data_IF_261500031565
#
_entry.id   IF_261500031565
#
_cell.length_a   1.000
_cell.length_b   1.000
_cell.length_c   1.000
_cell.angle_alpha   90.00
_cell.angle_beta   90.00
_cell.angle_gamma   90.00
#
_symmetry.space_group_name_H-M   'P 1'
#
loop_
_entity.id
_entity.type
_entity.pdbx_description
1 polymer ?
#
# COMPACT_ATOMS: atom_id res chain seq x y z
N UNK A 1 -13.92 15.81 -2.40
CA UNK A 1 -13.23 16.04 -4.12
C UNK A 1 -14.72 16.75 -3.98
N UNK A 2 -13.93 18.59 -4.94
CA UNK A 2 -15.01 18.56 -5.21
C UNK A 2 -15.22 18.64 -6.46
N UNK A 3 -16.66 18.66 -6.97
CA UNK A 3 -17.08 18.29 -8.46
C UNK A 3 -17.49 19.13 -9.35
N UNK A 4 -17.10 19.51 -10.26
CA UNK A 4 -17.31 20.81 -10.78
C UNK A 4 -18.73 19.91 -12.01
N UNK A 5 -20.19 20.74 -11.65
CA UNK A 5 -21.32 20.60 -11.71
C UNK A 5 -21.36 21.53 -12.91
N UNK A 6 -21.35 21.24 -14.40
CA UNK A 6 -21.85 22.04 -15.11
C UNK A 6 -23.31 22.24 -15.62
N UNK A 7 -24.00 23.12 -15.30
CA UNK A 7 -25.41 23.24 -15.12
C UNK A 7 -25.85 23.53 -17.00
N UNK A 8 -27.09 23.45 -17.01
CA UNK A 8 -27.69 23.54 -18.53
C UNK A 8 -27.61 25.10 -18.91
N UNK A 9 -27.28 25.44 -19.36
CA UNK A 9 -27.59 27.05 -19.77
C UNK A 9 -26.63 27.84 -18.94
N UNK A 10 -25.31 27.61 -18.58
CA UNK A 10 -24.12 28.06 -18.12
C UNK A 10 -23.09 27.81 -18.48
N UNK A 11 -21.82 29.05 -18.80
CA UNK A 11 -21.08 29.11 -19.32
C UNK A 11 -19.85 28.73 -18.34
N UNK A 12 -20.39 28.76 -16.70
CA UNK A 12 -19.63 28.84 -15.96
C UNK A 12 -19.74 27.62 -14.91
N UNK A 13 -18.65 26.65 -15.00
CA UNK A 13 -19.05 25.13 -13.75
C UNK A 13 -18.94 25.72 -12.38
N UNK A 14 -19.89 25.22 -11.67
CA UNK A 14 -19.71 25.13 -10.30
C UNK A 14 -19.05 24.00 -9.46
N UNK A 15 -18.43 24.81 -8.45
CA UNK A 15 -18.17 23.15 -7.55
C UNK A 15 -18.61 23.32 -6.21
N UNK A 16 -18.99 21.65 -6.46
CA UNK A 16 -19.95 21.50 -4.93
C UNK A 16 -19.17 20.52 -4.33
N UNK A 17 -18.86 20.48 -3.41
CA UNK A 17 -18.31 19.56 -2.28
C UNK A 17 -19.42 17.84 -2.20
N UNK A 18 -18.48 17.19 -2.81
CA UNK A 18 -19.57 15.90 -2.90
C UNK A 18 -19.12 15.10 -1.50
N UNK A 19 -17.95 14.28 -1.42
CA UNK A 19 -17.22 13.78 -0.94
C UNK A 19 -15.61 14.19 -0.14
N UNK A 20 -15.23 13.67 0.91
CA UNK A 20 -13.81 13.47 0.27
C UNK A 20 -13.44 11.78 0.14
N UNK A 21 -12.57 11.55 -0.99
CA UNK A 21 -11.92 10.56 -1.16
C UNK A 21 -10.72 10.24 -0.70
N UNK A 22 -10.35 8.69 -0.39
CA UNK A 22 -8.97 8.57 0.22
C UNK A 22 -8.12 8.33 -0.93
N UNK A 23 -6.99 8.93 -1.45
CA UNK A 23 -6.14 8.47 -2.70
C UNK A 23 -5.39 7.17 -2.39
N UNK A 24 -5.44 6.16 -3.53
CA UNK A 24 -4.05 5.74 -3.16
C UNK A 24 -2.75 6.08 -2.94
N UNK A 25 -2.19 5.53 -2.04
CA UNK A 25 -0.44 5.74 -1.68
C UNK A 25 0.17 4.82 -2.49
N UNK A 26 1.06 5.05 -3.08
CA UNK A 26 2.28 4.58 -4.25
C UNK A 26 3.49 4.84 -3.57
N UNK A 27 4.13 3.59 -3.07
CA UNK A 27 5.09 3.07 -2.54
C UNK A 27 6.32 2.88 -3.52
N UNK A 28 7.28 3.32 -3.79
CA UNK A 28 9.10 2.31 -4.37
C UNK A 28 9.71 2.63 -3.77
N UNK A 29 10.04 1.36 -4.03
CA UNK A 29 11.50 0.99 -2.81
C UNK A 29 12.76 0.57 -4.35
N UNK A 30 13.53 0.91 -3.76
CA UNK A 30 14.77 0.22 -4.76
C UNK A 30 15.49 -0.34 -3.83
N UNK A 31 15.85 -1.80 -4.48
CA UNK A 31 16.57 -3.03 -4.02
C UNK A 31 17.84 -3.11 -4.44
N UNK A 32 19.01 -2.97 -3.83
CA UNK A 32 20.26 -3.20 -4.34
C UNK A 32 20.31 -4.49 -2.99
N UNK A 33 20.94 -5.19 -3.68
CA UNK A 33 21.64 -6.78 -3.66
C UNK A 33 22.93 -6.81 -3.40
N UNK A 34 24.03 -7.08 -2.52
CA UNK A 34 25.29 -7.38 -2.52
C UNK A 34 25.56 -8.37 -2.06
N UNK A 35 24.51 -8.93 -1.05
CA UNK A 35 24.62 -10.37 0.18
C UNK A 35 23.67 -11.37 -0.06
N UNK A 36 24.12 -12.38 0.08
CA UNK A 36 23.06 -13.91 -0.08
C UNK A 36 21.52 -13.71 0.97
N UNK A 37 22.23 -12.97 2.15
CA UNK A 37 21.43 -12.49 3.43
C UNK A 37 19.98 -11.64 2.53
N UNK A 38 20.71 -10.50 1.79
CA UNK A 38 19.67 -9.18 1.13
C UNK A 38 19.01 -10.01 -0.08
N UNK A 39 19.77 -10.78 -0.49
CA UNK A 39 18.65 -11.84 -1.91
C UNK A 39 17.84 -12.77 -1.30
N UNK A 40 18.14 -13.10 -0.11
CA UNK A 40 16.75 -13.87 0.73
C UNK A 40 15.21 -12.69 1.34
N UNK A 41 16.30 -11.73 1.84
CA UNK A 41 14.69 -10.61 1.77
C UNK A 41 14.20 -10.32 0.85
N UNK A 42 14.49 -10.35 -0.58
CA UNK A 42 14.08 -10.10 -1.42
C UNK A 42 13.42 -11.10 -2.07
N UNK A 43 13.39 -12.08 -1.96
CA UNK A 43 12.89 -13.19 -2.21
C UNK A 43 11.23 -13.30 -1.06
N UNK A 44 11.88 -12.99 0.19
CA UNK A 44 10.58 -13.52 1.06
C UNK A 44 9.97 -12.03 0.96
N UNK A 45 10.02 -10.10 0.68
CA UNK A 45 9.37 -9.75 0.44
C UNK A 45 8.82 -9.52 -0.80
N UNK A 46 8.95 -10.60 -2.13
CA UNK A 46 8.38 -10.88 -2.88
C UNK A 46 6.79 -11.60 -2.62
N UNK A 47 7.58 -13.24 -1.86
CA UNK A 47 6.62 -13.42 -1.82
C UNK A 47 5.45 -13.19 -0.81
N UNK A 48 5.64 -12.58 0.34
CA UNK A 48 4.54 -11.43 0.77
C UNK A 48 3.83 -11.01 0.42
N UNK A 49 4.32 -9.92 -0.61
CA UNK A 49 3.55 -9.25 -1.51
C UNK A 49 2.99 -9.85 -2.19
N UNK A 50 3.00 -10.91 -2.74
CA UNK A 50 2.07 -12.21 -3.63
C UNK A 50 0.89 -12.71 -2.98
N UNK A 51 1.18 -13.29 -1.69
CA UNK A 51 0.73 -13.52 -0.43
C UNK A 51 -0.64 -12.50 -0.14
N UNK A 52 -0.12 -11.21 0.00
CA UNK A 52 -1.20 -10.63 0.34
C UNK A 52 -2.02 -9.46 -0.70
N UNK A 53 -1.85 -10.04 -1.63
CA UNK A 53 -2.76 -8.78 -2.68
C UNK A 53 -3.11 -10.22 -3.27
N UNK A 54 -3.26 -11.50 -2.65
CA UNK A 54 -4.30 -12.68 -3.25
C UNK A 54 -5.28 -13.16 -2.46
N UNK A 55 -6.38 -13.06 -2.71
CA UNK A 55 -7.44 -13.22 -1.85
C UNK A 55 -7.29 -14.93 -1.02
N UNK A 56 -7.75 -15.35 -0.20
CA UNK A 56 -7.92 -17.16 0.29
C UNK A 56 -8.62 -18.26 -0.74
N UNK A 57 -7.86 -18.43 -1.92
CA UNK A 57 -8.21 -19.02 -3.08
C UNK A 57 -8.19 -20.50 -3.09
N UNK A 58 -8.75 -21.80 -3.13
CA UNK A 58 -8.57 -22.97 -3.21
C UNK A 58 -8.52 -23.95 -1.84
N UNK A 59 -8.02 -24.72 -1.39
CA UNK A 59 -7.78 -25.55 -0.15
C UNK A 59 -6.59 -24.75 1.20
N UNK A 60 -7.48 -23.18 1.31
CA UNK A 60 -6.94 -23.20 2.30
C UNK A 60 -7.80 -22.66 3.61
N UNK A 61 -7.33 -22.95 5.15
CA UNK A 61 -8.15 -22.98 6.17
C UNK A 61 -9.52 -22.02 6.03
N UNK A 62 -8.58 -20.99 5.41
CA UNK A 62 -9.94 -19.62 5.32
C UNK A 62 -10.09 -19.31 4.02
N UNK A 63 -10.45 -20.07 3.46
CA UNK A 63 -11.11 -20.16 1.87
C UNK A 63 -12.35 -19.47 1.82
N UNK A 64 -12.29 -18.06 0.51
CA UNK A 64 -13.00 -17.31 0.65
C UNK A 64 -13.07 -15.95 1.18
N UNK A 65 -12.06 -15.98 1.77
CA UNK A 65 -11.89 -14.56 2.88
C UNK A 65 -10.89 -13.51 1.57
N UNK A 66 -11.59 -12.47 1.68
CA UNK A 66 -10.59 -11.35 1.00
C UNK A 66 -9.54 -11.40 1.70
N UNK A 67 -8.81 -10.56 0.29
CA UNK A 67 -7.04 -10.01 0.71
C UNK A 67 -7.29 -9.27 2.00
N UNK A 68 -6.09 -9.41 3.28
CA UNK A 68 -6.16 -9.17 4.15
C UNK A 68 -6.19 -7.94 4.37
N UNK A 69 -5.84 -7.16 5.25
CA UNK A 69 -5.95 -5.88 5.74
C UNK A 69 -4.85 -5.52 6.30
N UNK A 70 -3.95 -4.88 5.53
CA UNK A 70 -2.46 -5.13 6.87
C UNK A 70 -2.22 -3.39 6.85
N UNK A 71 -1.06 -3.14 8.08
CA UNK A 71 -0.84 -1.85 8.17
C UNK A 71 0.38 -1.02 7.85
N UNK A 72 0.17 0.00 7.51
CA UNK A 72 1.25 0.47 6.96
C UNK A 72 2.00 1.63 7.71
N UNK A 73 3.23 1.59 8.67
CA UNK A 73 4.14 2.46 9.12
C UNK A 73 4.88 2.76 8.61
N UNK A 74 5.63 3.84 8.67
CA UNK A 74 6.44 4.52 8.47
C UNK A 74 6.96 6.36 8.19
N UNK A 75 7.94 7.00 8.49
CA UNK A 75 8.41 8.00 8.55
C UNK A 75 8.23 8.79 9.65
N UNK A 76 7.56 7.87 11.01
CA UNK A 76 7.30 8.34 12.31
C UNK A 76 6.03 8.58 12.25
N UNK A 77 5.45 9.24 13.47
CA UNK A 77 4.27 9.36 13.86
C UNK A 77 3.24 10.16 13.44
N UNK A 78 3.82 10.96 12.56
CA UNK A 78 3.53 12.11 11.50
C UNK A 78 2.78 11.70 10.14
N UNK A 79 3.27 10.39 9.55
CA UNK A 79 3.36 10.57 8.14
C UNK A 79 2.22 9.26 7.97
N UNK A 80 2.93 8.10 8.76
CA UNK A 80 2.04 6.84 8.08
C UNK A 80 2.26 6.06 9.62
N UNK A 81 1.36 5.85 10.28
CA UNK A 81 1.32 5.75 11.95
C UNK A 81 0.11 4.57 11.98
N UNK A 82 0.37 3.65 11.91
CA UNK A 82 -0.89 2.31 11.82
C UNK A 82 -1.93 2.67 11.30
N UNK A 83 -1.28 2.78 10.05
CA UNK A 83 -2.57 3.01 8.84
C UNK A 83 -3.20 1.60 7.96
N UNK A 84 -4.56 1.50 8.46
CA UNK A 84 -5.11 0.62 7.94
C UNK A 84 -5.11 0.71 6.53
N UNK A 85 -4.78 -0.42 5.52
CA UNK A 85 -4.21 -0.19 4.06
C UNK A 85 -4.71 -1.80 3.60
N UNK A 86 -5.36 -2.07 2.06
CA UNK A 86 -5.10 -3.03 1.53
C UNK A 86 -3.94 -2.77 0.61
N UNK A 87 -3.55 -4.30 -0.26
CA UNK A 87 -2.34 -3.97 -1.46
C UNK A 87 -3.31 -4.25 -2.56
N UNK A 88 -3.14 -3.13 -3.58
CA UNK A 88 -4.01 -3.54 -4.84
C UNK A 88 -3.23 -4.13 -5.89
N UNK A 89 -2.51 -3.55 -6.08
CA UNK A 89 -0.66 -4.06 -6.82
C UNK A 89 0.28 -4.10 -6.10
N UNK A 90 0.95 -4.91 -7.07
CA UNK A 90 2.51 -4.58 -7.00
C UNK A 90 3.26 -4.73 -7.80
N UNK A 91 3.78 -4.31 -8.33
CA UNK A 91 4.82 -4.15 -9.83
C UNK A 91 6.16 -4.22 -9.43
N UNK A 92 7.00 -5.48 -9.56
CA UNK A 92 8.66 -5.24 -9.65
C UNK A 92 9.33 -5.03 -10.80
N UNK A 93 10.06 -3.98 -11.20
CA UNK A 93 11.15 -3.62 -12.53
C UNK A 93 12.44 -4.17 -12.33
N UNK A 94 12.72 -4.89 -13.17
CA UNK A 94 13.97 -5.37 -13.40
C UNK A 94 14.50 -4.38 -14.82
N UNK A 95 15.72 -3.81 -14.34
CA UNK A 95 15.95 -3.24 -15.59
C UNK A 95 16.63 -4.04 -16.65
N UNK A 96 17.09 -4.21 -17.84
CA UNK A 96 17.89 -4.98 -18.50
C UNK A 96 19.14 -5.63 -19.26
N UNK A 97 19.97 -4.61 -17.83
CA UNK A 97 21.17 -5.22 -17.53
C UNK A 97 21.58 -5.38 -16.78
N UNK A 98 20.39 -5.71 -15.47
CA UNK A 98 20.70 -6.39 -14.29
C UNK A 98 21.41 -7.37 -14.03
N UNK A 99 22.78 -7.86 -13.20
CA UNK A 99 23.10 -9.45 -13.19
C UNK A 99 22.26 -9.74 -12.04
N UNK A 100 22.34 -11.10 -11.96
CA UNK A 100 21.59 -12.03 -10.95
C UNK A 100 22.63 -12.80 -10.11
N UNK A 101 22.20 -12.69 -8.83
CA UNK A 101 22.94 -13.79 -7.97
C UNK A 101 22.13 -14.67 -7.55
N UNK A 102 22.47 -15.76 -7.28
CA UNK A 102 22.25 -17.41 -6.65
C UNK A 102 21.85 -17.06 -5.09
N UNK A 103 20.70 -17.68 -5.10
CA UNK A 103 20.39 -17.48 -3.47
C UNK A 103 20.08 -19.22 -2.98
N UNK A 104 20.34 -19.76 -1.84
CA UNK A 104 20.29 -20.96 -1.89
C UNK A 104 18.72 -21.33 -0.70
N UNK A 105 17.50 -20.76 -1.84
CA UNK A 105 16.17 -20.75 -1.04
C UNK A 105 15.41 -21.27 -1.86
N UNK A 106 14.79 -22.48 -1.81
CA UNK A 106 13.99 -23.46 -2.76
C UNK A 106 14.76 -24.71 -2.84
N UNK A 107 14.06 -25.49 -3.57
CA UNK A 107 14.80 -26.50 -4.03
C UNK A 107 15.71 -26.78 -5.00
N UNK A 108 15.67 -25.64 -6.04
CA UNK A 108 16.64 -25.93 -7.00
C UNK A 108 17.60 -24.30 -6.86
N UNK A 109 17.92 -23.61 -5.96
CA UNK A 109 18.43 -22.31 -5.67
C UNK A 109 17.49 -21.55 -6.26
N UNK A 110 17.16 -19.95 -5.86
CA UNK A 110 16.49 -18.71 -6.69
C UNK A 110 17.26 -18.34 -6.99
N UNK A 111 17.23 -17.50 -8.21
CA UNK A 111 17.91 -16.15 -9.07
C UNK A 111 17.45 -14.45 -8.39
N UNK A 112 18.01 -14.09 -8.14
CA UNK A 112 18.03 -12.66 -7.45
C UNK A 112 18.69 -11.32 -8.47
N UNK A 113 17.93 -10.77 -9.02
CA UNK A 113 18.35 -9.47 -9.93
C UNK A 113 19.40 -8.73 -8.63
N UNK A 114 20.17 -8.18 -9.04
CA UNK A 114 21.68 -7.41 -8.10
C UNK A 114 20.52 -5.92 -7.96
N UNK A 115 19.62 -5.35 -8.89
CA UNK A 115 19.39 -4.47 -8.80
C UNK A 115 17.78 -4.42 -9.44
N UNK A 116 16.63 -4.20 -8.39
CA UNK A 116 15.55 -4.08 -8.96
C UNK A 116 14.52 -3.02 -8.09
N UNK A 117 13.60 -2.79 -8.76
CA UNK A 117 12.78 -1.48 -8.22
C UNK A 117 11.40 -2.25 -7.89
N UNK A 118 10.79 -1.82 -6.72
CA UNK A 118 9.59 -2.68 -6.19
C UNK A 118 8.82 -1.51 -5.91
N UNK A 119 7.55 -1.27 -6.97
CA UNK A 119 6.12 -0.30 -6.58
C UNK A 119 5.20 -1.10 -6.30
N UNK A 120 4.88 -0.66 -5.15
CA UNK A 120 3.41 -0.68 -4.45
C UNK A 120 2.38 0.14 -4.07
N UNK A 121 1.00 -0.29 -4.38
CA UNK A 121 -0.25 0.69 -4.41
C UNK A 121 -0.95 -0.16 -2.99
N UNK A 122 -1.14 1.05 -2.08
CA UNK A 122 -1.85 0.37 -0.97
C UNK A 122 -3.19 1.21 -1.49
N UNK A 123 -4.23 0.92 -0.72
CA UNK A 123 -5.69 1.94 -0.54
C UNK A 123 -5.49 1.79 0.84
N UNK A 124 -5.99 2.96 1.85
CA UNK A 124 -6.04 2.96 3.00
C UNK A 124 -7.38 2.87 3.38
N UNK A 125 -8.06 2.25 4.28
CA UNK A 125 -9.48 1.71 4.48
C UNK A 125 -9.72 1.61 5.83
N UNK A 126 -10.30 2.73 6.01
CA UNK A 126 -10.89 3.21 7.25
C UNK A 126 -12.56 2.69 7.62
N UNK A 127 -12.51 2.04 9.05
CA UNK A 127 -13.52 1.71 9.60
C UNK A 127 -14.90 2.58 9.09
N UNK A 128 -16.15 1.94 9.47
CA UNK A 128 -17.26 3.20 9.41
C UNK A 128 -17.46 3.70 10.46
N UNK A 129 -16.99 3.09 11.52
CA UNK A 129 -16.90 3.41 12.94
C UNK A 129 -16.01 4.20 13.40
N UNK A 130 -14.91 4.25 12.77
CA UNK A 130 -13.95 5.03 12.85
C UNK A 130 -14.18 6.71 12.59
N UNK A 131 -14.77 6.20 10.45
CA UNK A 131 -15.04 7.64 10.14
C UNK A 131 -16.02 8.51 10.40
N UNK A 132 -17.22 7.87 11.27
CA UNK A 132 -18.33 8.19 12.18
C UNK A 132 -17.65 8.96 13.18
N UNK A 133 -16.63 8.77 13.97
CA UNK A 133 -15.71 9.62 14.88
C UNK A 133 -14.75 10.52 14.50
N UNK A 134 -14.57 10.71 13.26
CA UNK A 134 -14.06 11.51 12.59
C UNK A 134 -14.10 13.22 13.02
N UNK A 135 -13.79 13.90 13.57
CA UNK A 135 -13.56 15.63 13.89
C UNK A 135 -12.48 16.10 13.29
N UNK A 136 -13.29 17.27 11.96
CA UNK A 136 -11.60 17.93 11.65
C UNK A 136 -10.88 18.66 12.68
N UNK A 137 -11.63 19.78 13.49
CA UNK A 137 -11.71 20.17 14.44
C UNK A 137 -10.03 19.57 14.88
N UNK A 138 -9.74 18.56 15.58
CA UNK A 138 -9.38 17.48 16.29
C UNK A 138 -7.76 17.17 15.09
N UNK A 139 -8.74 16.91 13.77
CA UNK A 139 -7.50 16.37 13.30
C UNK A 139 -6.53 17.85 12.53
N UNK A 140 -7.08 18.88 12.50
CA UNK A 140 -6.43 20.36 12.64
C UNK A 140 -5.43 20.45 14.13
N UNK A 141 -5.49 20.03 14.94
CA UNK A 141 -4.82 19.77 16.08
C UNK A 141 -4.00 19.11 16.65
N UNK A 142 -4.24 17.73 15.45
CA UNK A 142 -2.98 16.44 15.73
C UNK A 142 -3.55 15.51 16.91
N UNK A 143 -4.71 15.66 17.34
CA UNK A 143 -5.28 14.79 18.62
C UNK A 143 -5.23 13.26 17.69
N UNK A 144 -5.22 12.80 16.63
CA UNK A 144 -5.61 11.46 16.17
C UNK A 144 -4.28 10.72 16.01
N UNK A 145 -3.05 11.33 16.38
CA UNK A 145 -1.74 11.06 16.07
C UNK A 145 -0.98 10.42 17.12
N UNK A 146 -1.74 10.74 18.57
CA UNK A 146 -1.60 10.34 20.04
C UNK A 146 -2.63 8.97 20.00
N UNK A 147 -3.56 9.02 19.62
CA UNK A 147 -4.30 7.73 19.43
C UNK A 147 -4.65 6.42 18.69
N UNK A 148 -3.26 6.55 17.75
CA UNK A 148 -3.24 5.64 17.12
C UNK A 148 -3.64 4.95 15.93
N UNK A 149 -4.91 5.95 15.84
CA UNK A 149 -6.50 5.69 15.21
C UNK A 149 -5.98 5.90 13.68
N UNK A 150 -4.79 6.40 13.14
CA UNK A 150 -4.20 6.15 11.96
C UNK A 150 -5.33 6.37 10.34
N UNK A 151 -5.32 7.67 11.13
CA UNK A 151 -6.07 8.71 9.57
C UNK A 151 -5.13 9.32 8.83
N UNK A 152 -5.42 9.44 7.62
CA UNK A 152 -4.56 10.60 6.95
C UNK A 152 -5.77 11.48 5.69
#
# INVERSE_FOLDING_TARGET
>A
AYQSITPVHSNYPYFAYQNSQVNSITIMGDFLIENSLEGQYWIAAMHYLRSVTKMAYGESANQGNPPPVVKLNGYGDYVFNNIPVILTEFTCELGPQTDYMEVPVGSKSSWVPIRSNITVAAQPLYSRRATTKFSLDKFIKGDYIYDKSGFI
#
